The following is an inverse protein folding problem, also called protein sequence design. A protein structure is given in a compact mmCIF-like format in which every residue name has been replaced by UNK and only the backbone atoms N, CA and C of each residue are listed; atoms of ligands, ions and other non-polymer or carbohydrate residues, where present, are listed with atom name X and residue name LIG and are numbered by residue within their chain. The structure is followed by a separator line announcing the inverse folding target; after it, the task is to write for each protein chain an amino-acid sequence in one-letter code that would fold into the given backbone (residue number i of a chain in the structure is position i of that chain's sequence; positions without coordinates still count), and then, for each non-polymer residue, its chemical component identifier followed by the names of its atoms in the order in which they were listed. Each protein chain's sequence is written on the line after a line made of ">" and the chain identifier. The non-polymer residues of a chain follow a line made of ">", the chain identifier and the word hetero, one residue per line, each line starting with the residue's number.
data_IF_128258643629
#
_entry.id   IF_128258643629
#
_cell.length_a   1.000
_cell.length_b   1.000
_cell.length_c   1.000
_cell.angle_alpha   90.00
_cell.angle_beta   90.00
_cell.angle_gamma   90.00
#
_symmetry.space_group_name_H-M   'P 1'
#
loop_
_entity.id
_entity.type
_entity.pdbx_description
1 polymer ?
#
# COMPACT_ATOMS: atom_id res chain seq x y z
N UNK A 1 -10.99 8.04 14.31
CA UNK A 1 -10.71 7.39 12.76
C UNK A 1 -10.39 8.43 11.85
N UNK A 2 -9.12 9.07 12.21
CA UNK A 2 -8.25 10.32 11.29
C UNK A 2 -7.00 10.40 11.74
N UNK A 3 -6.32 9.82 12.09
CA UNK A 3 -4.62 9.96 12.46
C UNK A 3 -4.22 8.78 11.42
N UNK A 4 -4.81 7.57 9.91
CA UNK A 4 -3.99 7.44 8.84
C UNK A 4 -4.10 8.50 8.00
N UNK A 5 -4.33 9.70 7.79
CA UNK A 5 -4.11 10.76 6.70
C UNK A 5 -3.05 11.73 7.20
N UNK A 6 -2.36 11.64 8.61
CA UNK A 6 -1.50 12.18 9.60
C UNK A 6 -0.43 11.29 9.72
N UNK A 7 0.70 12.17 9.18
CA UNK A 7 1.74 11.24 9.52
C UNK A 7 2.37 11.17 10.67
N UNK A 8 2.66 9.94 11.16
CA UNK A 8 2.76 9.26 12.59
C UNK A 8 4.34 9.18 12.41
N UNK A 9 4.45 9.20 13.57
CA UNK A 9 6.21 8.87 13.97
C UNK A 9 6.80 7.87 13.28
N UNK A 10 5.70 6.60 13.73
CA UNK A 10 5.81 4.92 13.55
C UNK A 10 6.12 4.95 12.20
N UNK A 11 4.75 5.50 11.29
CA UNK A 11 4.77 5.39 9.78
C UNK A 11 5.34 6.05 9.03
N UNK A 12 7.07 5.78 8.96
CA UNK A 12 7.93 6.86 8.01
C UNK A 12 7.45 6.81 6.99
N UNK A 13 7.07 5.87 6.36
CA UNK A 13 7.25 5.75 4.87
C UNK A 13 4.87 6.36 4.35
N UNK A 14 4.52 6.71 5.04
CA UNK A 14 3.23 6.87 4.99
C UNK A 14 2.83 5.71 4.73
N UNK A 15 2.55 4.47 4.77
CA UNK A 15 2.30 3.10 4.46
C UNK A 15 0.66 3.48 3.93
N UNK A 16 -0.12 3.69 4.71
CA UNK A 16 -1.51 3.70 5.39
C UNK A 16 -1.94 5.00 4.34
N UNK A 17 -1.61 5.83 4.12
CA UNK A 17 -1.99 6.85 2.96
C UNK A 17 -1.99 6.42 1.50
N UNK A 18 -0.71 5.78 1.36
CA UNK A 18 -0.70 5.26 -0.17
C UNK A 18 -1.33 3.96 -0.44
N UNK A 19 -2.21 2.91 0.48
CA UNK A 19 -2.98 2.01 0.28
C UNK A 19 -3.98 2.76 0.23
N UNK A 20 -4.58 3.57 0.61
CA UNK A 20 -6.05 4.03 0.56
C UNK A 20 -6.18 5.24 -0.60
N UNK A 21 -4.92 5.94 -0.79
CA UNK A 21 -4.77 6.46 -2.34
C UNK A 21 -5.18 5.75 -3.48
N UNK A 22 -3.91 4.51 -3.19
CA UNK A 22 -4.41 3.75 -4.29
C UNK A 22 -5.81 2.82 -4.33
N UNK A 23 -6.26 2.50 -3.34
CA UNK A 23 -7.93 2.34 -3.31
C UNK A 23 -8.47 2.79 -3.95
N UNK A 24 -8.90 4.60 -3.71
CA UNK A 24 -9.17 5.09 -4.54
C UNK A 24 -9.26 5.99 -5.83
N UNK A 25 -8.15 5.39 -6.35
CA UNK A 25 -7.43 5.68 -7.67
C UNK A 25 -8.32 4.28 -8.33
N UNK A 26 -8.07 3.41 -7.69
CA UNK A 26 -8.57 2.00 -8.47
C UNK A 26 -10.26 2.05 -8.45
N UNK A 27 -11.43 3.04 -7.14
CA UNK A 27 -12.52 2.80 -7.44
C UNK A 27 -12.83 4.20 -8.20
N UNK A 28 -12.21 4.91 -8.38
CA UNK A 28 -12.63 5.45 -9.33
C UNK A 28 -11.98 5.38 -10.87
N UNK A 29 -11.62 4.29 -11.33
CA UNK A 29 -11.37 4.19 -12.24
C UNK A 29 -9.86 4.66 -12.82
N UNK A 30 -9.14 4.93 -12.20
CA UNK A 30 -7.51 6.16 -13.27
C UNK A 30 -6.61 4.80 -12.61
N UNK A 31 -6.48 4.28 -11.75
CA UNK A 31 -5.34 3.14 -12.05
C UNK A 31 -5.81 1.89 -11.81
N UNK A 32 -5.91 0.59 -12.49
CA UNK A 32 -6.46 -0.63 -12.94
C UNK A 32 -5.30 -1.62 -12.21
N UNK A 33 -4.23 -1.17 -12.29
CA UNK A 33 -2.90 -1.69 -11.52
C UNK A 33 -2.74 -2.35 -10.21
N UNK A 34 -3.85 -1.75 -9.16
CA UNK A 34 -4.16 -2.55 -7.81
C UNK A 34 -5.52 -2.43 -7.58
N UNK A 35 -5.50 -3.84 -7.32
CA UNK A 35 -7.19 -4.39 -7.07
C UNK A 35 -7.42 -3.67 -5.65
N UNK A 36 -9.27 -4.15 -5.58
CA UNK A 36 -8.96 -4.05 -3.18
C UNK A 36 -8.57 -5.45 -2.68
N UNK A 37 -8.39 -6.20 -3.58
CA UNK A 37 -8.18 -8.24 -2.52
C UNK A 37 -6.49 -7.82 -2.79
N UNK A 38 -5.87 -7.04 -3.69
CA UNK A 38 -4.50 -7.02 -3.65
C UNK A 38 -3.76 -6.14 -2.86
N UNK A 39 -4.77 -4.77 -2.48
CA UNK A 39 -4.50 -3.96 -1.19
C UNK A 39 -4.74 -4.27 0.02
N UNK A 40 -5.51 -5.34 -0.12
CA UNK A 40 -5.77 -6.17 1.48
C UNK A 40 -5.16 -6.83 1.86
N UNK A 41 -4.76 -7.31 0.89
CA UNK A 41 -3.43 -9.11 1.11
C UNK A 41 -1.96 -8.15 1.32
N UNK A 42 -1.76 -7.21 0.70
CA UNK A 42 -0.40 -6.11 0.75
C UNK A 42 -0.88 -5.72 2.82
N UNK A 43 -1.41 -5.18 3.08
CA UNK A 43 -2.09 -4.77 4.48
C UNK A 43 -2.05 -5.61 5.00
N UNK A 44 -2.51 -6.72 4.76
CA UNK A 44 -2.92 -7.63 6.18
C UNK A 44 -1.47 -8.61 6.32
N UNK A 45 -0.77 -8.73 5.46
CA UNK A 45 0.60 -9.02 5.49
C UNK A 45 1.96 -8.31 5.93
N UNK A 46 1.92 -6.92 5.98
CA UNK A 46 2.57 -5.65 6.58
C UNK A 46 2.05 -5.77 8.11
N UNK A 47 0.51 -5.75 8.42
CA UNK A 47 0.51 -5.62 9.32
C UNK A 47 0.47 -6.89 10.49
N UNK A 48 0.36 -7.99 9.41
CA UNK A 48 1.14 -9.11 10.44
C UNK A 48 2.58 -9.99 10.93
N UNK A 49 3.39 -9.45 9.73
CA UNK A 49 4.31 -9.75 9.66
C UNK A 49 5.52 -9.07 9.15
N UNK A 50 5.52 -7.68 9.12
CA UNK A 50 6.45 -6.52 8.75
C UNK A 50 6.71 -6.43 7.36
N UNK A 51 6.42 -7.77 6.34
CA UNK A 51 6.78 -7.42 5.13
C UNK A 51 5.56 -7.80 4.22
N UNK A 52 5.65 -7.92 2.85
CA UNK A 52 4.59 -8.12 1.62
C UNK A 52 5.36 -9.37 1.16
N UNK A 53 4.85 -10.19 0.62
CA UNK A 53 5.18 -11.51 -0.05
C UNK A 53 4.44 -11.25 -1.42
N UNK A 54 4.92 -10.68 -2.47
CA UNK A 54 4.47 -10.37 -3.64
C UNK A 54 4.57 -12.41 -4.57
N UNK A 55 5.64 -12.95 -4.77
CA UNK A 55 6.23 -13.86 -4.98
C UNK A 55 6.58 -14.80 -3.96
N UNK A 56 6.45 -16.23 -3.98
CA UNK A 56 7.43 -16.77 -3.23
C UNK A 56 8.94 -16.32 -3.55
N UNK A 57 9.73 -16.03 -1.81
CA UNK A 57 10.74 -16.48 -1.94
C UNK A 57 11.33 -14.72 -1.74
N UNK A 58 10.41 -13.94 -2.37
CA UNK A 58 10.55 -12.38 -2.48
C UNK A 58 9.76 -11.73 -0.71
N UNK A 59 10.60 -11.50 -0.55
CA UNK A 59 10.34 -10.00 0.74
C UNK A 59 9.80 -8.29 0.57
N UNK A 60 9.05 -7.87 0.63
CA UNK A 60 9.23 -6.17 0.11
C UNK A 60 8.69 -5.62 1.61
N UNK A 61 9.70 -4.69 2.24
CA UNK A 61 9.23 -3.59 3.05
C UNK A 61 8.46 -3.08 3.46
N UNK A 62 7.90 -2.36 4.19
CA UNK A 62 7.19 -1.01 3.84
C UNK A 62 7.47 0.38 2.58
N UNK A 63 9.04 0.38 2.89
CA UNK A 63 9.12 1.45 1.58
C UNK A 63 8.93 0.87 0.23
N UNK A 64 9.50 -0.95 -0.15
CA UNK A 64 9.14 -0.92 -1.02
C UNK A 64 7.86 -1.27 -1.90
N UNK A 65 6.96 -1.56 -0.73
CA UNK A 65 5.27 -1.69 -1.39
C UNK A 65 4.84 0.21 -1.68
N UNK A 66 5.44 1.01 -0.70
CA UNK A 66 4.74 2.35 -0.99
C UNK A 66 5.33 2.86 -1.93
N UNK A 67 6.61 2.55 -2.47
CA UNK A 67 7.45 2.96 -4.02
C UNK A 67 6.74 2.05 -5.02
N UNK A 68 6.17 1.00 -5.31
CA UNK A 68 6.00 0.20 -5.94
C UNK A 68 4.48 1.03 -6.11
N UNK A 69 3.50 1.11 -5.12
CA UNK A 69 2.19 1.86 -5.21
C UNK A 69 2.38 3.24 -5.97
N UNK A 70 3.38 3.95 -5.35
CA UNK A 70 3.46 5.13 -6.35
C UNK A 70 3.46 5.08 -7.82
N UNK A 71 4.34 4.23 -8.43
CA UNK A 71 4.65 3.98 -9.25
C UNK A 71 3.30 2.96 -10.57
N UNK A 72 2.41 2.99 -9.62
CA UNK A 72 1.31 2.63 -9.89
C UNK A 72 -0.14 3.94 -9.95
N UNK A 73 0.36 5.24 -9.38
CA UNK A 73 -0.25 6.06 -9.72
C UNK A 73 -0.05 7.39 -10.66
N UNK A 74 0.41 7.14 -11.42
CA UNK A 74 0.64 8.00 -12.79
C UNK A 74 1.17 7.37 -13.97
N UNK A 75 0.28 7.64 -15.44
CA UNK A 75 0.74 7.76 -16.23
C UNK A 75 0.32 9.31 -16.63
#
# INVERSE_FOLDING_TARGET
>A
MLTLLNPQGFDKYNLGMHLVAAYLNYKAGWSPFLDTATLQAMWNELRSKGYFTPTAGVKWTPEQVVDYIKQTFAF
#
